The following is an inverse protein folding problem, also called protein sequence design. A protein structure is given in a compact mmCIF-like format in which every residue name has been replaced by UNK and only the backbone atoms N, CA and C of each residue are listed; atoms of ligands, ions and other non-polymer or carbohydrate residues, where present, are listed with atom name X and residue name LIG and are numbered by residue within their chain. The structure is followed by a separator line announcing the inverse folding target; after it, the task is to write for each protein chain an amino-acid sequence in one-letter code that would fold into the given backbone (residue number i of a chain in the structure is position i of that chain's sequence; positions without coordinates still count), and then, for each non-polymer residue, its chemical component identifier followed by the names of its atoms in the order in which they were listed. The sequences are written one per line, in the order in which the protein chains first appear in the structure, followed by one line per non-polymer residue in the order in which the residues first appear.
data_IF_776500755275
#
_entry.id   IF_776500755275
#
_cell.length_a   1.000
_cell.length_b   1.000
_cell.length_c   1.000
_cell.angle_alpha   90.00
_cell.angle_beta   90.00
_cell.angle_gamma   90.00
#
_symmetry.space_group_name_H-M   'P 1'
#
loop_
_entity.id
_entity.type
_entity.pdbx_description
1 polymer ?
#
# COMPACT_ATOMS: atom_id res chain seq x y z
N UNK A 1 -7.41 19.22 17.80
CA UNK A 1 -6.46 17.88 18.45
C UNK A 1 -5.61 16.97 17.28
N UNK A 2 -6.00 17.46 16.13
CA UNK A 2 -5.18 16.66 14.88
C UNK A 2 -3.87 16.90 15.39
N UNK A 3 -3.13 18.34 15.66
CA UNK A 3 -1.56 18.81 16.24
C UNK A 3 -0.87 17.78 17.06
N UNK A 4 -1.66 17.06 17.96
CA UNK A 4 -0.92 16.42 18.92
C UNK A 4 -0.25 15.02 18.91
N UNK A 5 -0.92 14.27 17.91
CA UNK A 5 -0.77 12.92 17.55
C UNK A 5 0.57 12.89 16.46
N UNK A 6 0.62 13.96 15.89
CA UNK A 6 1.49 14.47 14.32
C UNK A 6 2.91 14.44 15.38
N UNK A 7 2.56 15.32 15.99
CA UNK A 7 3.98 15.85 16.85
C UNK A 7 4.56 14.80 17.45
N UNK A 8 3.80 13.98 18.26
CA UNK A 8 4.22 12.86 19.16
C UNK A 8 4.78 11.73 18.11
N UNK A 9 4.41 11.21 16.77
CA UNK A 9 4.69 10.25 16.39
C UNK A 9 5.76 10.74 15.76
N UNK A 10 6.40 11.96 15.10
CA UNK A 10 7.77 12.56 14.38
C UNK A 10 8.58 12.66 15.89
N UNK A 11 8.11 13.16 17.49
CA UNK A 11 9.05 13.50 18.36
C UNK A 11 9.70 11.86 18.80
N UNK A 12 9.09 10.91 18.53
CA UNK A 12 9.40 9.30 18.79
C UNK A 12 9.95 8.34 17.35
N UNK A 13 9.62 8.82 16.45
CA UNK A 13 10.55 8.57 15.32
C UNK A 13 11.93 9.13 15.34
N UNK A 14 12.18 10.75 15.16
CA UNK A 14 13.40 11.16 15.75
C UNK A 14 14.31 10.35 17.36
N UNK A 15 13.69 10.22 17.99
CA UNK A 15 14.32 9.72 19.18
C UNK A 15 14.96 8.46 18.63
N UNK A 16 14.03 7.29 17.86
CA UNK A 16 14.47 5.73 17.67
C UNK A 16 15.54 6.21 16.39
N UNK A 17 15.68 7.36 15.35
CA UNK A 17 17.03 7.53 14.57
C UNK A 17 17.93 7.87 14.80
N UNK A 18 17.52 8.86 16.17
CA UNK A 18 18.79 9.14 16.72
C UNK A 18 20.21 8.67 17.49
N UNK A 19 18.93 7.41 17.86
CA UNK A 19 19.71 6.59 19.13
C UNK A 19 20.80 5.83 18.04
N UNK A 20 20.80 5.51 16.88
CA UNK A 20 21.26 4.76 15.89
C UNK A 20 22.33 5.64 14.95
N UNK A 21 21.76 6.62 14.64
CA UNK A 21 22.18 7.93 13.73
C UNK A 21 22.07 8.96 14.03
N UNK A 22 22.65 10.18 14.71
CA UNK A 22 22.46 11.37 15.63
C UNK A 22 22.33 12.67 14.36
N UNK A 23 22.92 12.26 13.33
CA UNK A 23 22.65 13.60 12.46
C UNK A 23 21.39 13.22 11.33
N UNK A 24 21.14 12.22 11.98
CA UNK A 24 19.37 11.93 11.24
C UNK A 24 18.34 12.83 11.17
N UNK A 25 17.82 13.19 9.85
CA UNK A 25 16.83 14.24 9.82
C UNK A 25 15.26 14.12 9.77
N UNK A 26 14.59 14.03 10.19
CA UNK A 26 12.93 13.45 9.77
C UNK A 26 12.26 14.75 10.10
N UNK A 27 10.89 14.32 9.04
CA UNK A 27 9.89 15.81 8.82
C UNK A 27 8.55 15.07 8.51
N UNK A 28 7.69 15.65 8.20
CA UNK A 28 6.02 15.39 7.65
C UNK A 28 6.70 15.67 6.25
N UNK A 29 6.20 14.89 5.23
CA UNK A 29 6.21 15.49 4.00
C UNK A 29 4.58 14.57 3.45
N UNK A 30 3.54 15.63 3.11
CA UNK A 30 2.10 15.08 2.75
C UNK A 30 1.86 14.51 4.13
N UNK A 31 1.51 13.19 4.28
CA UNK A 31 0.66 12.29 5.17
C UNK A 31 2.02 11.39 5.93
N UNK A 32 3.20 11.52 5.26
CA UNK A 32 4.22 10.53 5.56
C UNK A 32 5.32 11.38 6.89
N UNK A 33 6.02 10.58 7.56
CA UNK A 33 7.32 11.26 7.95
C UNK A 33 8.34 10.34 7.08
N UNK A 34 9.21 11.16 6.38
CA UNK A 34 10.25 11.03 5.56
C UNK A 34 11.75 10.91 6.80
N UNK A 35 12.34 9.94 6.55
CA UNK A 35 13.82 10.40 6.92
C UNK A 35 15.11 10.50 6.30
N UNK A 36 15.82 11.04 6.25
CA UNK A 36 17.48 11.23 6.02
C UNK A 36 18.35 10.57 6.68
N UNK A 37 18.78 9.43 6.55
CA UNK A 37 20.35 8.89 7.39
C UNK A 37 21.65 9.05 6.84
N UNK A 38 22.16 10.30 6.96
CA UNK A 38 23.53 10.38 6.56
C UNK A 38 24.39 9.67 7.01
N UNK A 39 25.01 8.53 6.91
CA UNK A 39 25.56 7.88 6.94
C UNK A 39 27.02 7.16 5.60
N UNK A 40 28.39 7.08 6.33
CA UNK A 40 28.88 6.24 5.09
C UNK A 40 28.87 4.66 5.32
N UNK A 41 28.23 4.43 6.45
CA UNK A 41 27.75 2.76 6.89
C UNK A 41 26.57 2.21 5.79
N UNK A 42 26.97 1.60 5.04
CA UNK A 42 25.78 0.28 4.28
C UNK A 42 24.53 0.45 4.81
N UNK A 43 24.76 -0.53 6.09
CA UNK A 43 23.84 -1.18 6.59
C UNK A 43 22.84 -0.07 7.98
N UNK A 44 23.68 0.99 8.01
CA UNK A 44 23.15 1.91 9.11
C UNK A 44 21.55 2.28 8.71
N UNK A 45 20.95 2.23 7.61
CA UNK A 45 19.41 2.69 7.58
C UNK A 45 18.94 1.36 8.25
N UNK A 46 19.07 0.10 8.05
CA UNK A 46 18.54 -0.95 8.50
C UNK A 46 18.68 -0.76 9.94
N UNK A 47 19.75 -0.49 10.64
CA UNK A 47 19.30 -0.62 12.12
C UNK A 47 18.74 0.65 12.48
N UNK A 48 18.85 2.09 11.87
CA UNK A 48 17.76 3.20 12.16
C UNK A 48 16.07 2.59 12.12
N UNK A 49 15.94 1.54 11.09
CA UNK A 49 14.62 1.63 10.88
C UNK A 49 13.83 0.46 11.84
N UNK A 50 14.97 -0.23 11.94
CA UNK A 50 14.64 -1.30 13.18
C UNK A 50 14.49 -0.65 14.76
N UNK A 51 15.30 0.28 15.07
CA UNK A 51 15.58 0.69 16.55
C UNK A 51 14.33 1.28 16.13
N UNK A 52 13.81 2.27 14.89
CA UNK A 52 12.72 3.32 15.00
C UNK A 52 11.34 2.11 15.27
N UNK A 53 11.27 1.72 14.32
CA UNK A 53 10.19 0.46 14.33
C UNK A 53 10.35 -0.14 15.98
N UNK A 54 10.63 -0.19 16.78
CA UNK A 54 10.77 -0.94 17.89
C UNK A 54 10.36 -0.06 18.90
N UNK A 55 10.91 1.73 19.07
CA UNK A 55 10.30 2.95 19.52
C UNK A 55 9.33 3.57 19.34
N UNK A 56 8.76 3.04 18.36
CA UNK A 56 7.09 3.74 17.54
C UNK A 56 6.59 2.41 18.48
N UNK A 57 6.66 0.97 18.11
CA UNK A 57 5.50 -0.17 18.81
C UNK A 57 5.66 -0.13 20.45
N UNK A 58 6.48 0.71 21.08
CA UNK A 58 6.57 0.68 22.23
C UNK A 58 5.92 1.90 22.64
N UNK A 59 5.65 3.14 21.93
CA UNK A 59 5.42 4.27 22.44
C UNK A 59 4.15 4.61 21.91
N UNK A 60 3.57 3.94 21.17
CA UNK A 60 2.31 4.29 19.81
C UNK A 60 1.52 3.43 20.19
N UNK A 61 1.30 3.12 21.09
CA UNK A 61 -0.16 1.92 21.29
C UNK A 61 -1.23 2.33 20.61
N UNK A 62 -1.79 1.06 19.93
CA UNK A 62 -3.07 1.84 18.92
C UNK A 62 -2.51 2.08 17.70
N UNK A 63 -1.57 2.20 17.47
CA UNK A 63 -0.87 2.81 15.57
C UNK A 63 -0.53 1.95 14.47
N UNK A 64 -0.90 1.36 14.00
CA UNK A 64 -0.25 0.85 13.01
C UNK A 64 0.48 1.24 11.75
N UNK A 65 2.12 1.36 12.14
CA UNK A 65 2.83 2.24 11.52
C UNK A 65 3.55 1.24 10.29
N UNK A 66 4.22 1.94 9.40
CA UNK A 66 4.63 0.89 8.28
C UNK A 66 5.98 1.83 8.03
N UNK A 67 6.89 1.33 8.11
CA UNK A 67 8.72 1.81 7.75
C UNK A 67 8.97 1.32 6.29
N UNK A 68 9.56 1.77 5.47
CA UNK A 68 10.04 1.88 4.47
C UNK A 68 11.70 2.42 4.27
N UNK A 69 12.15 1.93 3.32
CA UNK A 69 13.41 2.48 2.89
C UNK A 69 13.48 2.26 1.61
N UNK A 70 14.45 2.89 1.29
CA UNK A 70 15.27 3.19 -0.22
C UNK A 70 16.30 2.18 -0.32
N UNK A 71 17.13 2.35 -1.58
CA UNK A 71 18.54 1.68 -1.53
C UNK A 71 18.79 2.90 -1.07
N UNK A 72 20.65 2.99 -0.39
CA UNK A 72 21.58 3.78 0.00
C UNK A 72 21.79 4.55 -1.35
N UNK A 73 22.18 6.05 -1.32
CA UNK A 73 22.80 6.78 -2.12
C UNK A 73 23.64 7.34 -1.52
N UNK A 74 24.63 7.58 -2.75
CA UNK A 74 26.02 8.55 -2.27
C UNK A 74 25.85 10.01 -2.83
N UNK A 75 25.31 10.02 -3.94
CA UNK A 75 24.98 12.06 -4.75
C UNK A 75 23.60 11.97 -3.81
N UNK A 76 23.68 13.46 -3.31
CA UNK A 76 21.96 14.11 -3.07
C UNK A 76 21.25 14.20 -4.09
N UNK A 77 21.95 14.41 -5.44
CA UNK A 77 20.94 14.76 -6.54
C UNK A 77 20.21 13.39 -6.55
N UNK A 78 20.48 12.31 -5.85
CA UNK A 78 19.44 10.86 -6.36
C UNK A 78 18.45 11.18 -5.13
N UNK A 79 18.51 11.93 -4.11
CA UNK A 79 17.41 11.94 -3.02
C UNK A 79 16.32 11.92 -3.55
N UNK A 80 16.00 11.98 -4.67
CA UNK A 80 14.57 12.32 -5.29
C UNK A 80 14.02 10.59 -5.31
N UNK A 81 15.34 10.26 -6.15
CA UNK A 81 14.72 8.72 -6.47
C UNK A 81 14.87 8.01 -5.39
N UNK A 82 15.36 7.84 -4.01
CA UNK A 82 15.68 7.42 -3.19
C UNK A 82 14.22 7.89 -2.91
N UNK A 83 13.87 9.21 -2.07
CA UNK A 83 12.36 9.17 -1.84
C UNK A 83 11.29 8.30 -2.68
N UNK A 84 11.29 8.51 -3.82
CA UNK A 84 10.24 7.71 -4.95
C UNK A 84 10.69 6.40 -4.20
N UNK A 85 11.33 5.24 -4.36
CA UNK A 85 11.58 4.27 -3.91
C UNK A 85 11.04 3.84 -2.13
N UNK A 86 11.35 5.08 -1.16
CA UNK A 86 10.83 4.57 -0.07
C UNK A 86 9.16 5.02 0.40
N UNK A 87 8.71 6.02 -0.92
CA UNK A 87 7.15 5.69 -1.01
C UNK A 87 6.43 4.72 -1.09
N UNK A 88 7.21 4.27 -2.72
CA UNK A 88 6.70 2.94 -3.41
C UNK A 88 6.86 1.90 -2.45
N UNK A 89 7.65 1.40 -1.85
CA UNK A 89 8.27 0.75 -0.23
C UNK A 89 7.00 0.64 0.73
N UNK A 90 7.03 1.87 0.85
CA UNK A 90 6.16 2.55 2.11
C UNK A 90 4.44 1.67 1.93
N UNK A 91 3.57 2.44 0.32
CA UNK A 91 2.81 1.98 0.06
C UNK A 91 2.67 0.15 -0.63
N UNK A 92 3.32 -0.34 -0.41
CA UNK A 92 3.17 -2.02 -0.93
C UNK A 92 3.22 -2.28 0.47
N UNK A 93 4.45 -2.08 1.72
CA UNK A 93 3.75 -2.52 3.02
C UNK A 93 2.78 -2.21 3.39
N UNK A 94 2.17 -1.32 3.02
CA UNK A 94 1.01 -0.66 4.10
C UNK A 94 -0.36 -1.41 3.20
N UNK A 95 -0.21 -1.74 2.00
CA UNK A 95 -1.55 -3.10 1.36
C UNK A 95 -1.13 -4.06 2.10
N UNK A 96 0.21 -4.56 2.39
CA UNK A 96 0.25 -5.75 2.70
C UNK A 96 0.43 -6.04 4.26
N UNK A 97 0.19 -5.44 4.73
CA UNK A 97 -0.25 -4.87 6.42
C UNK A 97 1.60 -5.24 7.08
N UNK A 98 2.54 -4.60 6.29
CA UNK A 98 3.97 -5.45 6.77
C UNK A 98 4.12 -3.93 7.02
N UNK A 99 4.62 -4.19 8.53
CA UNK A 99 5.85 -3.26 9.63
C UNK A 99 7.08 -2.65 8.84
N UNK A 100 8.03 -3.64 8.50
CA UNK A 100 9.20 -2.97 7.83
C UNK A 100 9.12 -3.63 6.18
N UNK A 101 9.67 -2.91 5.84
CA UNK A 101 10.19 -3.59 4.52
C UNK A 101 11.26 -2.51 3.48
N UNK A 102 11.82 -3.07 2.69
CA UNK A 102 13.06 -2.29 1.56
C UNK A 102 12.83 -2.46 0.49
N UNK A 103 12.50 -0.99 -0.26
CA UNK A 103 12.92 -1.31 -1.53
C UNK A 103 13.21 -2.57 -2.61
N UNK A 104 13.79 -3.22 -2.22
CA UNK A 104 14.39 -4.42 -2.50
C UNK A 104 13.19 -5.47 -2.84
N UNK A 105 12.75 -5.70 -1.52
CA UNK A 105 11.96 -6.66 -1.30
C UNK A 105 10.38 -6.88 -1.65
N UNK A 106 10.45 -5.09 -2.27
CA UNK A 106 9.07 -4.74 -2.89
C UNK A 106 8.89 -6.15 -4.34
N UNK A 107 9.92 -6.47 -5.00
CA UNK A 107 9.44 -7.35 -6.13
C UNK A 107 9.56 -7.08 -7.36
N UNK A 108 8.06 -7.15 -8.24
CA UNK A 108 7.76 -7.14 -9.20
C UNK A 108 7.82 -4.98 -9.15
N UNK A 109 7.56 -4.36 -8.40
CA UNK A 109 7.15 -3.07 -8.23
C UNK A 109 8.47 -2.77 -8.66
N UNK A 110 9.68 -2.89 -8.44
CA UNK A 110 11.19 -2.60 -8.64
C UNK A 110 11.04 -2.17 -10.10
N UNK A 111 10.35 -2.82 -10.80
CA UNK A 111 10.64 -3.14 -12.53
C UNK A 111 9.25 -1.41 -13.01
N UNK A 112 8.66 -1.24 -12.42
CA UNK A 112 7.50 -0.53 -12.44
C UNK A 112 7.80 1.03 -12.01
N UNK A 113 8.86 0.96 -10.85
CA UNK A 113 9.07 2.53 -10.76
C UNK A 113 10.04 3.19 -11.70
N UNK A 114 10.91 2.35 -12.59
CA UNK A 114 11.38 3.07 -13.28
C UNK A 114 10.61 3.62 -14.44
N UNK A 115 9.62 2.96 -15.02
CA UNK A 115 8.37 2.93 -16.18
C UNK A 115 8.06 4.18 -16.09
N UNK A 116 7.21 4.71 -14.61
CA UNK A 116 6.53 5.30 -14.11
C UNK A 116 7.12 6.88 -14.51
N UNK A 117 8.85 6.84 -13.75
CA UNK A 117 9.70 7.93 -14.27
C UNK A 117 9.81 8.09 -15.94
N UNK A 118 9.57 7.51 -16.83
CA UNK A 118 10.16 7.52 -18.16
C UNK A 118 8.55 7.87 -19.19
N UNK A 119 7.44 7.17 -18.52
CA UNK A 119 6.14 7.50 -18.97
C UNK A 119 5.00 7.58 -17.99
N UNK A 120 4.55 8.19 -16.83
CA UNK A 120 3.70 8.37 -16.13
C UNK A 120 2.64 8.28 -16.57
N UNK A 121 2.49 9.01 -18.15
CA UNK A 121 0.89 8.68 -18.39
C UNK A 121 0.44 7.47 -19.18
N UNK A 122 1.52 6.79 -19.32
CA UNK A 122 0.68 5.43 -19.73
C UNK A 122 0.38 4.32 -18.31
N UNK A 123 1.68 4.16 -17.06
CA UNK A 123 1.03 4.24 -16.09
C UNK A 123 -0.15 4.17 -15.44
N UNK A 124 -0.74 5.62 -15.49
CA UNK A 124 -1.93 6.40 -15.25
C UNK A 124 -3.12 5.82 -16.04
N UNK A 125 -2.73 5.29 -17.94
CA UNK A 125 -3.95 5.30 -18.24
C UNK A 125 -4.48 3.52 -18.23
N UNK A 126 -3.23 2.83 -17.89
CA UNK A 126 -3.07 1.53 -17.93
C UNK A 126 -3.66 1.12 -16.39
N UNK A 127 -3.79 1.89 -15.22
CA UNK A 127 -4.26 1.87 -14.17
C UNK A 127 -5.83 2.28 -14.24
N UNK A 128 -6.22 3.13 -15.27
CA UNK A 128 -7.83 3.95 -15.23
C UNK A 128 -8.59 2.88 -16.29
N UNK A 129 -7.55 1.89 -16.93
CA UNK A 129 -7.85 0.83 -18.00
C UNK A 129 -8.25 -0.18 -17.07
N UNK A 130 -8.22 -0.41 -16.03
CA UNK A 130 -8.16 -1.76 -15.40
C UNK A 130 -9.05 -1.53 -13.78
N UNK A 131 -7.85 -0.43 -12.67
CA UNK A 131 -8.58 -1.21 -11.22
C UNK A 131 -9.21 0.43 -11.04
N UNK A 132 -9.22 1.32 -11.49
CA UNK A 132 -9.86 2.55 -11.22
C UNK A 132 -11.39 2.84 -11.12
N UNK A 133 -12.52 2.04 -11.96
CA UNK A 133 -13.66 1.70 -11.97
C UNK A 133 -13.56 0.96 -11.17
N UNK A 134 -13.19 0.14 -10.24
CA UNK A 134 -13.08 -0.80 -8.63
C UNK A 134 -13.22 0.37 -7.66
N UNK A 135 -12.17 1.20 -7.78
CA UNK A 135 -11.97 2.78 -6.79
C UNK A 135 -12.91 2.90 -6.60
N UNK A 136 -13.24 3.46 -7.83
CA UNK A 136 -14.65 4.65 -8.05
C UNK A 136 -15.77 3.96 -7.37
N UNK A 137 -16.01 2.73 -7.58
CA UNK A 137 -17.37 2.13 -7.34
C UNK A 137 -17.31 1.95 -5.65
N UNK A 138 -15.80 1.32 -5.00
CA UNK A 138 -15.51 1.42 -3.79
C UNK A 138 -15.58 2.51 -2.92
N UNK A 139 -15.59 3.64 -3.62
CA UNK A 139 -15.81 5.50 -3.22
C UNK A 139 -16.98 5.35 -3.30
N UNK A 140 -17.59 5.42 -4.08
CA UNK A 140 -19.52 5.97 -4.14
C UNK A 140 -19.95 5.01 -3.45
N UNK A 141 -19.76 3.63 -2.96
CA UNK A 141 -20.59 2.28 -2.09
C UNK A 141 -19.99 2.13 -0.93
N UNK A 142 -18.81 2.52 -0.87
CA UNK A 142 -18.25 1.95 0.63
C UNK A 142 -17.98 0.38 0.43
N UNK A 143 -17.62 -0.45 -0.75
CA UNK A 143 -17.55 -1.55 -0.76
C UNK A 143 -16.00 -1.63 -0.59
N UNK A 144 -15.78 -2.84 -1.03
CA UNK A 144 -14.25 -3.17 -0.75
C UNK A 144 -13.44 -4.48 -2.16
N UNK A 145 -13.96 -4.07 -2.70
CA UNK A 145 -13.70 -4.87 -4.87
C UNK A 145 -11.96 -4.97 -4.59
N UNK A 146 -11.78 -3.41 -4.76
CA UNK A 146 -9.87 -3.52 -4.62
C UNK A 146 -9.51 -4.34 -3.55
N UNK A 147 -9.64 -4.42 -2.59
CA UNK A 147 -8.93 -5.34 -1.21
C UNK A 147 -9.68 -6.83 -1.72
N UNK A 148 -10.46 -7.39 -1.88
CA UNK A 148 -10.83 -8.70 -2.51
C UNK A 148 -10.39 -9.28 -3.32
N UNK A 149 -10.31 -8.01 -4.25
CA UNK A 149 -9.41 -8.88 -5.46
C UNK A 149 -7.76 -8.90 -5.62
N UNK A 150 -7.20 -8.04 -4.50
CA UNK A 150 -6.18 -8.21 -4.58
C UNK A 150 -5.59 -9.14 -3.17
N UNK A 151 -7.18 -10.05 -2.55
CA UNK A 151 -6.35 -10.75 -1.60
C UNK A 151 -6.96 -12.00 -2.09
N UNK A 152 -7.47 -11.93 -3.38
CA UNK A 152 -7.72 -13.24 -4.38
C UNK A 152 -6.63 -13.42 -4.95
N UNK A 153 -5.74 -12.44 -5.80
CA UNK A 153 -4.30 -12.97 -6.28
C UNK A 153 -3.69 -13.15 -5.77
N UNK A 154 -3.52 -12.64 -4.15
CA UNK A 154 -2.62 -13.76 -3.32
C UNK A 154 -3.05 -15.03 -2.77
N UNK A 155 -4.28 -14.83 -2.78
CA UNK A 155 -5.05 -16.67 -2.39
C UNK A 155 -4.83 -17.51 -3.77
N UNK A 156 -3.53 -16.97 -4.51
CA UNK A 156 -3.30 -17.76 -5.75
C UNK A 156 -4.72 -17.86 -6.93
N UNK A 157 -5.49 -16.96 -6.69
CA UNK A 157 -7.48 -17.26 -7.43
C UNK A 157 -8.25 -18.30 -6.41
N UNK A 158 -7.96 -18.56 -5.28
CA UNK A 158 -8.72 -19.17 -4.89
C UNK A 158 -9.79 -18.29 -3.66
N UNK A 159 -10.74 -19.01 -4.09
CA UNK A 159 -12.52 -18.38 -3.63
C UNK A 159 -12.46 -18.51 -1.80
N UNK A 160 -12.22 -20.10 -1.94
CA UNK A 160 -12.34 -20.36 -0.20
C UNK A 160 -11.01 -19.38 0.46
N UNK A 161 -10.16 -19.47 0.18
CA UNK A 161 -9.13 -19.08 1.45
C UNK A 161 -8.83 -17.78 0.91
N UNK A 162 -9.34 -17.06 -0.20
CA UNK A 162 -9.85 -15.32 -0.33
C UNK A 162 -10.94 -15.20 1.17
N UNK A 163 -12.14 -16.08 1.05
CA UNK A 163 -12.89 -15.96 2.49
C UNK A 163 -12.42 -15.66 3.70
N UNK A 164 -12.18 -16.57 3.94
CA UNK A 164 -10.93 -16.85 5.03
C UNK A 164 -10.23 -16.04 5.41
N UNK A 165 -9.21 -15.20 4.69
CA UNK A 165 -8.93 -13.97 4.78
C UNK A 165 -9.47 -12.79 4.96
N UNK A 166 -10.52 -12.96 4.41
CA UNK A 166 -11.34 -11.81 4.43
C UNK A 166 -12.29 -11.89 5.64
N UNK A 167 -12.94 -12.72 6.32
CA UNK A 167 -13.57 -13.51 7.33
C UNK A 167 -15.01 -12.71 6.74
N UNK A 168 -14.99 -13.66 5.63
CA UNK A 168 -16.54 -13.23 4.88
C UNK A 168 -16.98 -14.93 4.31
N UNK A 169 -17.96 -14.52 3.64
CA UNK A 169 -18.73 -15.72 3.22
C UNK A 169 -18.31 -16.30 1.64
N UNK A 170 -17.85 -17.40 0.84
CA UNK A 170 -17.48 -17.68 -0.59
C UNK A 170 -18.50 -16.70 -1.24
N UNK A 171 -19.80 -16.85 -1.04
CA UNK A 171 -20.61 -16.48 -2.19
C UNK A 171 -20.46 -14.79 -2.07
N UNK A 172 -20.08 -14.18 -0.90
CA UNK A 172 -20.29 -12.79 -1.25
C UNK A 172 -18.80 -12.55 -1.98
N UNK A 173 -17.55 -13.17 -2.11
CA UNK A 173 -16.00 -13.44 -2.55
C UNK A 173 -17.13 -13.34 -4.28
N UNK A 174 -17.67 -14.15 -4.20
CA UNK A 174 -17.74 -14.77 -5.65
C UNK A 174 -18.75 -13.23 -6.46
N UNK A 175 -19.73 -12.76 -5.51
CA UNK A 175 -20.39 -11.51 -6.59
C UNK A 175 -19.18 -10.62 -6.70
N UNK A 176 -18.39 -10.13 -5.39
CA UNK A 176 -17.41 -8.99 -5.59
C UNK A 176 -16.50 -9.48 -6.74
N UNK A 177 -16.01 -10.23 -7.32
CA UNK A 177 -15.29 -10.81 -8.07
C UNK A 177 -16.02 -10.48 -9.37
N UNK A 178 -17.56 -11.09 -9.28
CA UNK A 178 -18.47 -10.81 -10.47
C UNK A 178 -18.60 -9.36 -10.83
N UNK A 179 -18.72 -8.93 -10.01
CA UNK A 179 -18.63 -7.04 -9.52
C UNK A 179 -17.53 -6.82 -10.35
N UNK A 180 -16.36 -6.95 -10.00
CA UNK A 180 -15.17 -7.02 -10.88
C UNK A 180 -14.82 -6.96 -11.85
N UNK A 181 -15.53 -8.11 -12.66
CA UNK A 181 -15.64 -8.18 -14.00
C UNK A 181 -16.52 -6.68 -15.00
N UNK A 182 -17.87 -6.81 -14.16
CA UNK A 182 -18.24 -6.51 -14.54
C UNK A 182 -18.42 -5.06 -14.73
N UNK A 183 -17.28 -4.29 -13.81
CA UNK A 183 -16.51 -2.76 -14.04
C UNK A 183 -15.45 -2.66 -14.59
N UNK A 184 -14.80 -3.50 -14.60
CA UNK A 184 -13.80 -3.34 -15.78
C UNK A 184 -13.20 -4.44 -16.59
N UNK A 185 -14.52 -5.03 -17.00
CA UNK A 185 -14.15 -5.74 -18.36
C UNK A 185 -13.09 -6.97 -18.24
N UNK A 186 -12.34 -7.17 -17.11
CA UNK A 186 -11.65 -8.07 -17.08
C UNK A 186 -12.17 -9.33 -15.98
N UNK A 187 -11.69 -10.74 -17.00
CA UNK A 187 -12.44 -11.65 -16.40
C UNK A 187 -11.08 -12.29 -15.11
N UNK A 188 -11.12 -12.05 -14.00
CA UNK A 188 -10.64 -12.98 -12.61
C UNK A 188 -10.38 -14.57 -13.35
N UNK A 189 -11.03 -15.25 -13.42
CA UNK A 189 -10.99 -16.85 -13.80
C UNK A 189 -10.18 -17.30 -15.43
N UNK A 190 -10.07 -15.79 -16.35
CA UNK A 190 -8.83 -16.22 -17.11
C UNK A 190 -7.49 -15.55 -16.56
N UNK A 191 -6.15 -16.19 -17.76
CA UNK A 191 -4.94 -15.53 -17.27
C UNK A 191 -4.87 -14.09 -17.49
N UNK A 192 -5.24 -13.61 -18.68
CA UNK A 192 -4.73 -12.65 -18.99
C UNK A 192 -5.29 -11.32 -17.91
N UNK A 193 -6.99 -11.73 -17.90
CA UNK A 193 -7.75 -10.70 -17.03
C UNK A 193 -6.78 -10.50 -15.77
N UNK A 194 -6.44 -12.02 -15.06
CA UNK A 194 -5.82 -11.62 -13.63
C UNK A 194 -4.23 -11.29 -14.01
N UNK A 195 -3.48 -11.28 -14.75
CA UNK A 195 -2.34 -10.47 -15.09
C UNK A 195 -2.71 -8.63 -15.60
N UNK A 196 -3.73 -8.31 -16.42
CA UNK A 196 -4.20 -7.08 -16.24
C UNK A 196 -4.56 -6.47 -15.34
N UNK A 197 -5.52 -7.10 -14.37
CA UNK A 197 -5.94 -6.64 -13.05
C UNK A 197 -4.51 -6.50 -11.92
N UNK A 198 -4.07 -7.61 -11.95
CA UNK A 198 -2.96 -7.37 -10.87
C UNK A 198 -1.46 -7.09 -11.62
N UNK A 199 -1.73 -6.37 -12.58
CA UNK A 199 -0.59 -5.13 -12.77
C UNK A 199 -0.98 -4.12 -12.45
N UNK A 200 -2.65 -3.69 -12.77
CA UNK A 200 -3.07 -2.18 -12.70
C UNK A 200 -3.24 -2.36 -11.02
N UNK A 201 -2.97 -2.98 -10.36
CA UNK A 201 -3.10 -3.13 -8.75
C UNK A 201 -2.05 -2.67 -8.45
N UNK A 202 -0.43 -2.94 -9.30
CA UNK A 202 0.74 -2.67 -9.26
C UNK A 202 1.01 -1.45 -9.66
N UNK A 203 0.37 -1.30 -10.73
CA UNK A 203 -0.15 -0.12 -11.54
C UNK A 203 -0.09 1.67 -10.38
N UNK A 204 -1.19 1.14 -9.45
CA UNK A 204 -1.64 2.09 -8.32
C UNK A 204 -1.41 2.39 -7.31
N UNK A 205 -0.43 1.31 -7.03
CA UNK A 205 0.82 1.21 -6.11
C UNK A 205 1.87 2.49 -6.03
N UNK A 206 2.24 2.35 -7.35
CA UNK A 206 3.11 3.58 -7.72
C UNK A 206 2.98 4.63 -8.19
N UNK A 207 1.86 4.31 -8.40
CA UNK A 207 1.21 6.35 -8.79
C UNK A 207 0.79 6.62 -7.34
N UNK A 208 1.01 5.88 -5.99
CA UNK A 208 0.51 6.29 -4.86
C UNK A 208 -0.78 6.71 -4.58
N UNK A 209 -1.69 6.01 -5.41
CA UNK A 209 -3.02 5.83 -5.36
C UNK A 209 -3.24 5.19 -3.90
N UNK A 210 -4.03 5.21 -3.24
CA UNK A 210 -4.13 4.51 -1.56
C UNK A 210 -5.10 3.34 -1.64
N UNK A 211 -5.24 2.24 -1.29
CA UNK A 211 -6.58 1.50 -1.57
C UNK A 211 -7.14 2.26 -0.43
N UNK A 212 -8.28 1.54 -0.37
CA UNK A 212 -9.22 2.42 0.37
C UNK A 212 -9.53 0.80 1.63
N UNK A 213 -8.63 1.56 2.85
CA UNK A 213 -9.28 1.17 4.48
C UNK A 213 -10.74 1.11 4.98
N UNK A 214 -11.45 0.94 4.00
CA UNK A 214 -12.70 1.68 4.67
C UNK A 214 -13.16 1.21 6.27
N UNK A 215 -14.07 0.93 6.20
CA UNK A 215 -14.58 0.81 7.93
C UNK A 215 -14.87 -0.48 8.11
N UNK A 216 -14.71 -1.55 7.00
CA UNK A 216 -14.59 -3.02 6.86
C UNK A 216 -13.14 -3.27 7.40
N UNK A 217 -12.19 -2.94 7.74
CA UNK A 217 -10.93 -3.09 8.76
C UNK A 217 -11.42 -3.10 10.18
N UNK A 218 -12.21 -2.51 10.71
CA UNK A 218 -12.65 -2.62 12.11
C UNK A 218 -13.14 -4.31 12.34
N UNK A 219 -12.19 -4.65 13.16
CA UNK A 219 -12.28 -5.99 13.83
C UNK A 219 -13.99 -6.15 14.27
N UNK A 220 -14.64 -7.01 13.48
CA UNK A 220 -16.21 -7.40 13.37
C UNK A 220 -17.34 -6.55 12.02
N UNK A 221 -16.84 -5.53 11.73
CA UNK A 221 -17.26 -5.08 10.68
C UNK A 221 -17.64 -6.49 9.42
N UNK A 222 -18.34 -6.66 9.48
CA UNK A 222 -19.10 -7.60 8.60
C UNK A 222 -18.22 -7.00 7.01
N UNK A 223 -17.64 -7.52 6.23
CA UNK A 223 -17.02 -7.27 4.92
C UNK A 223 -18.14 -6.41 4.03
N UNK A 224 -17.70 -5.38 3.84
CA UNK A 224 -18.62 -4.50 3.22
C UNK A 224 -20.07 -5.23 1.85
N UNK A 225 -20.94 -5.27 2.47
CA UNK A 225 -22.02 -5.63 1.32
C UNK A 225 -21.90 -4.70 0.05
N UNK A 226 -21.49 -5.11 -1.24
CA UNK A 226 -22.54 -4.87 -2.15
C UNK A 226 -23.78 -4.28 -2.11
N UNK A 227 -24.35 -2.79 -2.58
CA UNK A 227 -25.56 -3.03 -2.78
C UNK A 227 -25.77 -3.73 -3.94
N UNK A 228 -27.32 -4.83 -3.46
CA UNK A 228 -28.34 -5.41 -5.11
C UNK A 228 -28.61 -4.67 -5.66
N UNK A 229 -28.14 -4.18 -7.37
CA UNK A 229 -29.05 -3.31 -7.90
C UNK A 229 -30.57 -3.73 -8.04
N UNK A 230 -31.34 -2.71 -7.38
CA UNK A 230 -32.46 -2.74 -7.88
C UNK A 230 -32.94 -3.20 -9.35
N UNK A 231 -33.02 -3.92 -10.12
CA UNK A 231 -33.61 -4.43 -11.27
C UNK A 231 -34.52 -3.37 -11.11
N UNK A 232 -34.93 -2.48 -12.06
CA UNK A 232 -35.65 -1.36 -12.71
C UNK A 232 -36.84 -2.49 -13.52
N UNK A 233 -37.98 -2.85 -12.44
CA UNK A 233 -39.22 -3.57 -12.86
C UNK A 233 -39.77 -2.86 -14.10
#
# INVERSE_FOLDING_TARGET
EEGDWRARVLAVAERGLRAVERDSLAAWVADDVVVLVPSPEADVAQRVAEAASRELEMSLTGFHLTLARSRPTIDPADLHRAGAEAALAANVAHAQGTTLISFEETGAYRLLLPAMSEDPTELQRFHDETVAPLVAYDDQYETDLVHTLDSFLEADGNVARTAEKLFTHRHTVRYRLERVKELSGLDVGSTDGRERLGLGLKAMRVLGIPGRTGPAYERGAGGGRVPAEEKDR
#
